data_IF_861563644005
#
_entry.id   IF_861563644005
#
_cell.length_a   1.000
_cell.length_b   1.000
_cell.length_c   1.000
_cell.angle_alpha   90.00
_cell.angle_beta   90.00
_cell.angle_gamma   90.00
#
_symmetry.space_group_name_H-M   'P 1'
#
loop_
_entity.id
_entity.type
_entity.pdbx_description
1 polymer ?
#
# COMPACT_ATOMS: atom_id res chain seq x y z
N UNK A 1 -7.86 -9.22 8.66
CA UNK A 1 -7.88 -9.84 7.63
C UNK A 1 -6.58 -11.00 7.91
N UNK A 2 -5.58 -10.52 8.32
CA UNK A 2 -4.58 -11.66 8.78
C UNK A 2 -4.77 -13.36 9.59
N UNK A 3 -5.83 -12.69 10.79
CA UNK A 3 -6.46 -13.83 11.45
C UNK A 3 -6.88 -14.92 10.55
N UNK A 4 -7.71 -14.15 9.68
CA UNK A 4 -8.69 -15.22 8.88
C UNK A 4 -7.53 -15.48 7.61
N UNK A 5 -6.57 -15.60 7.54
CA UNK A 5 -5.48 -15.90 6.68
C UNK A 5 -4.41 -16.84 7.24
N UNK A 6 -4.39 -16.83 8.33
CA UNK A 6 -3.56 -17.42 8.94
C UNK A 6 -1.83 -16.52 9.05
N UNK A 7 -1.99 -15.33 8.54
CA UNK A 7 -0.68 -14.97 8.38
C UNK A 7 -0.01 -13.73 9.52
N UNK A 8 1.10 -13.39 9.44
CA UNK A 8 1.67 -12.49 10.42
C UNK A 8 1.23 -10.96 9.83
N UNK A 9 1.37 -10.15 10.98
CA UNK A 9 0.89 -8.72 10.06
C UNK A 9 2.36 -7.86 10.33
N UNK A 10 2.08 -6.96 9.44
CA UNK A 10 2.93 -5.52 9.50
C UNK A 10 1.84 -4.18 8.95
N UNK A 11 2.31 -3.52 9.81
CA UNK A 11 1.57 -1.99 9.39
C UNK A 11 2.80 -0.88 9.16
N UNK A 12 2.01 -0.35 7.88
CA UNK A 12 2.97 0.83 7.12
C UNK A 12 1.72 1.94 8.34
N UNK A 13 2.83 2.60 8.71
CA UNK A 13 2.72 3.88 9.30
C UNK A 13 2.93 5.31 8.42
N UNK A 14 2.20 5.96 8.40
CA UNK A 14 2.03 7.59 7.46
C UNK A 14 2.15 8.32 8.52
N UNK A 15 3.45 9.02 8.55
CA UNK A 15 3.44 9.98 9.51
C UNK A 15 3.45 11.39 8.43
N UNK A 16 2.47 12.85 8.62
CA UNK A 16 3.10 14.01 8.14
C UNK A 16 4.32 14.80 8.96
N UNK A 17 4.82 15.55 8.07
CA UNK A 17 5.80 16.17 8.93
C UNK A 17 4.90 17.83 8.30
N UNK A 18 4.59 18.11 9.24
CA UNK A 18 3.46 19.72 8.69
C UNK A 18 2.41 19.62 7.65
N UNK A 19 2.32 20.94 7.49
CA UNK A 19 0.87 21.39 6.59
C UNK A 19 1.09 21.59 5.55
N UNK A 20 2.13 21.33 5.07
CA UNK A 20 3.03 21.85 3.61
C UNK A 20 2.80 20.92 2.95
N UNK A 21 2.08 19.75 2.95
CA UNK A 21 1.42 18.90 1.59
C UNK A 21 2.41 17.91 1.46
N UNK A 22 3.33 17.35 1.79
CA UNK A 22 4.59 16.51 1.63
C UNK A 22 4.10 15.45 2.71
N UNK A 23 4.17 14.38 2.83
CA UNK A 23 4.44 13.24 3.86
C UNK A 23 5.85 12.51 3.52
N UNK A 24 6.37 13.04 4.66
CA UNK A 24 8.05 12.68 4.81
C UNK A 24 8.25 11.57 5.34
N UNK A 25 7.44 10.78 5.68
CA UNK A 25 8.09 9.74 6.46
C UNK A 25 6.98 8.61 6.69
N UNK A 26 6.86 7.38 5.99
CA UNK A 26 6.74 6.03 5.95
C UNK A 26 7.42 4.96 6.89
N UNK A 27 6.86 4.04 7.77
CA UNK A 27 7.92 3.51 8.71
C UNK A 27 7.24 2.04 8.26
N UNK A 28 7.63 0.74 8.07
CA UNK A 28 7.23 -0.61 8.20
C UNK A 28 7.17 -1.04 9.62
N UNK A 29 6.14 -1.29 11.03
CA UNK A 29 6.27 -1.89 12.04
C UNK A 29 5.76 -3.30 11.81
N UNK A 30 6.83 -4.50 11.57
CA UNK A 30 6.54 -5.45 11.33
C UNK A 30 7.91 -6.11 9.86
N UNK A 31 8.48 -7.24 10.19
CA UNK A 31 9.15 -8.23 9.38
C UNK A 31 8.53 -8.17 7.92
N UNK A 32 9.10 -7.86 6.76
CA UNK A 32 8.58 -8.18 5.45
C UNK A 32 9.58 -8.89 4.59
N UNK A 33 11.04 -8.66 4.81
CA UNK A 33 12.06 -8.86 4.28
C UNK A 33 12.04 -10.14 3.48
N UNK A 34 13.04 -10.40 2.52
CA UNK A 34 11.88 -11.96 1.70
C UNK A 34 10.73 -12.75 1.45
N UNK A 35 10.12 -11.45 1.94
CA UNK A 35 7.93 -12.37 1.98
C UNK A 35 7.31 -11.19 0.67
N UNK A 36 6.43 -12.16 0.46
CA UNK A 36 5.17 -11.13 -0.39
C UNK A 36 4.69 -10.47 0.48
N UNK A 37 3.92 -9.37 0.42
CA UNK A 37 2.97 -8.41 1.29
C UNK A 37 2.03 -8.39 0.15
N UNK A 38 0.54 -8.63 1.39
CA UNK A 38 -1.03 -8.61 0.81
C UNK A 38 -1.21 -6.81 1.87
N UNK A 39 -0.94 -5.50 0.48
CA UNK A 39 -1.44 -4.37 0.97
C UNK A 39 -2.64 -4.68 1.08
N UNK A 40 -4.05 -4.07 2.15
CA UNK A 40 -4.95 -4.11 1.98
C UNK A 40 -5.33 -2.79 2.78
N UNK A 41 -6.52 -2.40 2.29
CA UNK A 41 -7.11 -0.36 2.78
C UNK A 41 -8.46 -0.64 2.39
N UNK A 42 -9.21 -0.16 2.79
CA UNK A 42 -10.82 0.14 2.53
C UNK A 42 -11.05 0.93 1.46
N UNK A 43 -10.56 1.93 1.02
CA UNK A 43 -10.18 3.28 -0.29
C UNK A 43 -8.91 3.31 -0.62
N UNK A 44 -9.00 3.05 -2.35
CA UNK A 44 -8.24 3.87 -3.23
C UNK A 44 -8.48 5.06 -3.97
N UNK A 45 -8.11 6.12 -3.18
CA UNK A 45 -8.72 7.46 -4.07
C UNK A 45 -7.75 8.13 -5.00
N UNK A 46 -6.70 8.88 -4.65
CA UNK A 46 -5.49 9.34 -5.25
C UNK A 46 -4.57 8.12 -5.41
N UNK A 47 -4.35 6.85 -5.34
CA UNK A 47 -3.71 6.36 -5.07
C UNK A 47 -2.08 6.80 -4.74
N UNK A 48 -2.11 7.69 -3.59
CA UNK A 48 -1.13 8.64 -3.18
C UNK A 48 -0.65 7.58 -1.98
N UNK A 49 -1.58 6.98 -1.36
CA UNK A 49 -1.18 6.43 -0.19
C UNK A 49 -0.22 4.88 -0.46
N UNK A 50 -1.02 4.40 -1.49
CA UNK A 50 -1.02 2.70 -2.26
C UNK A 50 0.63 3.01 -2.76
N UNK A 51 1.02 3.64 -3.54
CA UNK A 51 1.99 3.92 -3.90
C UNK A 51 3.29 4.06 -3.13
N UNK A 52 3.26 4.88 -1.81
CA UNK A 52 3.70 5.38 -0.84
C UNK A 52 4.18 4.22 -0.26
N UNK A 53 2.84 3.69 -0.10
CA UNK A 53 2.94 1.84 0.92
C UNK A 53 3.92 0.86 0.28
N UNK A 54 4.21 0.84 -0.96
CA UNK A 54 4.41 -0.02 -1.88
C UNK A 54 6.11 0.15 -2.08
N UNK A 55 6.63 1.51 -2.48
CA UNK A 55 7.30 1.88 -2.04
C UNK A 55 8.25 1.69 -0.53
N UNK A 56 7.83 1.74 0.32
CA UNK A 56 8.79 1.08 1.53
C UNK A 56 8.66 0.13 1.61
N UNK A 57 7.51 -0.83 1.55
CA UNK A 57 7.87 -2.79 1.54
C UNK A 57 8.94 -2.85 0.84
N UNK A 58 8.71 -2.50 -0.60
CA UNK A 58 9.98 -2.83 -1.69
C UNK A 58 11.65 -2.58 -1.02
N UNK A 59 11.39 -1.35 -0.52
CA UNK A 59 12.94 -0.99 -0.14
C UNK A 59 13.30 -1.44 1.17
N UNK A 60 11.90 -2.09 2.03
CA UNK A 60 11.87 -3.09 3.21
C UNK A 60 12.47 -4.79 2.71
N UNK A 61 12.65 -4.47 1.44
CA UNK A 61 13.32 -6.19 1.15
C UNK A 61 11.80 -6.99 0.81
N UNK A 62 10.77 -6.97 0.69
CA UNK A 62 9.59 -7.32 0.44
C UNK A 62 9.59 -7.72 -0.75
N UNK A 63 9.10 -9.21 -1.44
CA UNK A 63 9.12 -9.80 -2.65
C UNK A 63 7.93 -9.21 -3.56
N UNK A 64 6.89 -9.74 -3.80
CA UNK A 64 6.17 -9.48 -4.17
C UNK A 64 4.86 -8.66 -3.70
N UNK A 65 4.45 -7.53 -4.06
CA UNK A 65 3.68 -6.42 -3.05
C UNK A 65 2.08 -6.83 -4.53
N UNK A 66 1.02 -7.20 -3.73
CA UNK A 66 -0.19 -7.21 -3.49
C UNK A 66 -1.40 -6.23 -3.33
N UNK A 67 -2.09 -5.71 -3.72
CA UNK A 67 -3.19 -4.69 -3.18
C UNK A 67 -4.45 -4.99 -3.55
N UNK A 68 -5.24 -5.22 -2.61
CA UNK A 68 -6.36 -4.96 -1.85
C UNK A 68 -7.49 -4.07 -1.64
N UNK A 69 -8.32 -3.34 -2.26
CA UNK A 69 -9.10 -2.15 -2.00
C UNK A 69 -10.49 -2.53 -2.20
N UNK A 70 -11.30 -2.21 -1.00
CA UNK A 70 -12.55 -2.27 -1.11
C UNK A 70 -13.34 -1.59 -2.56
N UNK A 71 -13.08 0.00 -1.64
CA UNK A 71 -13.86 1.18 -2.50
C UNK A 71 -12.61 1.77 -3.83
N UNK A 72 -12.89 1.11 -4.87
CA UNK A 72 -11.85 1.99 -5.91
C UNK A 72 -12.48 3.37 -6.75
N UNK A 73 -12.13 3.77 -5.65
CA UNK A 73 -12.74 5.50 -6.06
C UNK A 73 -11.61 6.40 -7.71
N UNK A 74 -10.25 5.71 -7.39
CA UNK A 74 -9.45 6.15 -8.60
C UNK A 74 -9.42 7.42 -9.16
N UNK A 75 -9.60 8.47 -8.29
CA UNK A 75 -9.84 9.52 -8.68
C UNK A 75 -8.56 10.18 -8.76
N UNK A 76 -8.45 11.38 -9.85
CA UNK A 76 -7.01 12.15 -10.51
C UNK A 76 -6.17 11.34 -11.28
N UNK A 77 -4.77 11.40 -10.60
CA UNK A 77 -3.92 10.68 -11.12
C UNK A 77 -3.81 9.14 -10.46
N UNK A 78 -4.66 8.50 -9.97
CA UNK A 78 -4.66 7.59 -9.27
C UNK A 78 -4.46 6.17 -10.32
N UNK A 79 -4.58 5.78 -11.87
CA UNK A 79 -4.44 4.99 -12.69
C UNK A 79 -3.27 5.17 -12.75
N UNK A 80 -2.97 6.34 -13.30
CA UNK A 80 -1.54 6.44 -13.87
C UNK A 80 -0.25 5.95 -12.66
N UNK A 81 -0.46 6.72 -11.74
CA UNK A 81 0.28 6.21 -10.19
C UNK A 81 0.69 4.71 -9.74
N UNK A 82 -0.91 3.91 -10.14
CA UNK A 82 -1.40 2.51 -9.82
C UNK A 82 -0.19 1.36 -10.78
N UNK A 83 0.01 2.27 -12.11
CA UNK A 83 0.38 1.39 -13.10
C UNK A 83 1.84 1.07 -13.67
N UNK A 84 2.75 2.56 -12.59
CA UNK A 84 4.18 3.14 -12.69
C UNK A 84 4.24 2.80 -11.28
N UNK A 85 3.45 2.03 -10.55
CA UNK A 85 3.90 1.07 -9.20
C UNK A 85 4.59 0.16 -9.12
N UNK A 86 5.71 -0.49 -8.43
CA UNK A 86 6.20 -1.80 -8.68
C UNK A 86 5.40 -2.75 -8.04
N UNK A 87 3.73 -2.93 -8.63
CA UNK A 87 2.96 -3.92 -8.03
C UNK A 87 2.49 -4.97 -8.86
N UNK A 88 2.25 -6.26 -7.65
CA UNK A 88 2.20 -7.49 -8.70
C UNK A 88 0.59 -7.55 -9.40
N UNK A 89 -0.78 -7.31 -8.73
CA UNK A 89 -1.72 -7.21 -8.71
C UNK A 89 -2.33 -6.05 -7.99
N UNK A 90 -3.70 -6.17 -8.36
CA UNK A 90 -4.70 -4.60 -7.74
C UNK A 90 -5.62 -5.58 -7.78
N UNK A 91 -6.25 -5.62 -6.53
CA UNK A 91 -7.79 -6.24 -6.24
C UNK A 91 -9.10 -5.59 -6.09
N UNK A 92 -10.21 -4.73 -6.35
CA UNK A 92 -10.37 -4.70 -6.04
C UNK A 92 -12.11 -4.77 -6.34
N UNK A 93 -13.13 -4.09 -5.44
CA UNK A 93 -14.58 -4.99 -5.50
C UNK A 93 -15.41 -3.59 -6.37
N UNK A 94 -16.53 -4.04 -7.01
CA UNK A 94 -17.47 -3.25 -8.07
C UNK A 94 -18.27 -2.40 -7.49
N UNK A 95 -18.16 -1.82 -6.52
CA UNK A 95 -18.89 -0.96 -5.18
C UNK A 95 -18.67 0.74 -5.80
#
# INVERSE_FOLDING_TARGET
MAVRLDLPIAIVEKRRLGNTGSTEALNVIGDVAGRNALLVDDEIDTAGTMVQAVNILREKGAGEVLVAGYHAILSGPAVDRLRDADVHEIVVTDT
#
